data_IF_639293382778
#
_entry.id   IF_639293382778
#
_cell.length_a   1.000
_cell.length_b   1.000
_cell.length_c   1.000
_cell.angle_alpha   90.00
_cell.angle_beta   90.00
_cell.angle_gamma   90.00
#
_symmetry.space_group_name_H-M   'P 1'
#
loop_
_entity.id
_entity.type
_entity.pdbx_description
1 polymer ?
#
# COMPACT_ATOMS: atom_id res chain seq x y z
N UNK A 1 -22.96 -13.79 -16.84
CA UNK A 1 -23.26 -12.66 -15.66
C UNK A 1 -21.31 -12.35 -15.39
N UNK A 2 -20.85 -11.47 -16.26
CA UNK A 2 -19.45 -11.08 -16.39
C UNK A 2 -19.03 -10.28 -15.33
N UNK A 3 -18.40 -10.52 -14.41
CA UNK A 3 -17.55 -9.75 -12.92
C UNK A 3 -16.10 -9.19 -13.43
N UNK A 4 -15.93 -9.13 -14.87
CA UNK A 4 -14.41 -8.87 -14.84
C UNK A 4 -14.19 -7.38 -14.58
N UNK A 5 -15.26 -6.39 -15.18
CA UNK A 5 -14.67 -5.09 -15.80
C UNK A 5 -14.03 -4.40 -14.02
N UNK A 6 -15.02 -4.93 -12.61
CA UNK A 6 -14.76 -4.07 -11.63
C UNK A 6 -13.54 -4.26 -11.21
N UNK A 7 -12.71 -5.50 -11.46
CA UNK A 7 -12.04 -6.20 -11.00
C UNK A 7 -10.51 -5.73 -11.51
N UNK A 8 -10.77 -5.74 -12.92
CA UNK A 8 -9.75 -5.05 -14.14
C UNK A 8 -9.43 -3.16 -13.73
N UNK A 9 -10.51 -2.71 -13.09
CA UNK A 9 -10.32 -1.12 -12.73
C UNK A 9 -9.95 -1.28 -10.94
N UNK A 10 -10.11 -1.89 -10.18
CA UNK A 10 -9.44 -2.04 -8.91
C UNK A 10 -8.25 -2.36 -9.11
N UNK A 11 -7.49 -3.24 -10.08
CA UNK A 11 -6.49 -3.74 -10.57
C UNK A 11 -5.55 -2.26 -11.18
N UNK A 12 -6.29 -1.64 -11.68
CA UNK A 12 -5.64 -0.69 -12.56
C UNK A 12 -5.24 0.80 -11.75
N UNK A 13 -6.31 0.56 -10.43
CA UNK A 13 -6.07 1.98 -9.17
C UNK A 13 -5.03 1.70 -8.52
N UNK A 14 -5.39 0.34 -8.28
CA UNK A 14 -4.23 -0.33 -6.74
C UNK A 14 -3.11 -1.10 -7.24
N UNK A 15 -3.08 -1.95 -8.30
CA UNK A 15 -2.13 -2.38 -8.79
C UNK A 15 -2.07 -3.67 -8.31
N UNK A 16 -1.85 -4.97 -8.80
CA UNK A 16 -2.04 -5.79 -8.64
C UNK A 16 -1.13 -6.72 -7.11
N UNK A 17 -0.16 -6.57 -6.71
CA UNK A 17 0.91 -6.53 -5.40
C UNK A 17 -0.25 -5.87 -4.00
N UNK A 18 -0.65 -4.93 -4.36
CA UNK A 18 -1.56 -4.48 -3.27
C UNK A 18 -3.32 -4.92 -3.40
N UNK A 19 -3.40 -5.52 -4.14
CA UNK A 19 -5.09 -6.13 -4.29
C UNK A 19 -4.61 -7.70 -3.88
N UNK A 20 -2.97 -8.19 -4.61
CA UNK A 20 -2.74 -9.14 -3.87
C UNK A 20 -2.61 -9.16 -2.27
N UNK A 21 -2.43 -8.45 -1.84
CA UNK A 21 -1.88 -7.93 -0.38
C UNK A 21 -3.43 -7.89 0.63
N UNK A 22 -4.16 -7.37 -0.20
CA UNK A 22 -5.29 -7.87 0.61
C UNK A 22 -6.52 -8.53 0.85
N UNK A 23 -6.24 -9.41 -0.41
CA UNK A 23 -6.52 -11.12 -0.35
C UNK A 23 -6.29 -11.83 0.39
N UNK A 24 -4.53 -11.89 0.73
CA UNK A 24 -3.37 -12.49 1.62
C UNK A 24 -3.71 -11.69 3.20
N UNK A 25 -4.67 -10.77 3.43
CA UNK A 25 -4.56 -10.45 4.72
C UNK A 25 -6.26 -10.79 4.90
N UNK A 26 -7.37 -10.47 4.08
CA UNK A 26 -8.36 -10.80 4.18
C UNK A 26 -8.76 -12.43 4.87
N UNK A 27 -8.06 -13.04 4.12
CA UNK A 27 -7.75 -14.62 4.49
C UNK A 27 -6.62 -15.15 5.68
N UNK A 28 -5.83 -14.44 5.88
CA UNK A 28 -5.09 -14.24 7.36
C UNK A 28 -6.38 -14.28 8.44
N UNK A 29 -6.86 -12.77 8.48
CA UNK A 29 -7.84 -12.48 9.26
C UNK A 29 -9.38 -13.23 9.63
N UNK A 30 -9.48 -13.97 8.55
CA UNK A 30 -10.65 -14.61 8.43
C UNK A 30 -10.31 -16.13 8.92
N UNK A 31 -8.75 -16.63 8.73
CA UNK A 31 -8.62 -17.68 9.55
C UNK A 31 -7.87 -17.97 11.01
N UNK A 32 -7.64 -16.53 11.55
CA UNK A 32 -6.94 -16.22 12.84
C UNK A 32 -7.38 -15.60 14.00
N UNK A 33 -8.34 -15.24 13.03
CA UNK A 33 -9.25 -13.70 13.75
C UNK A 33 -8.39 -12.94 14.44
N UNK A 34 -7.40 -12.78 14.02
CA UNK A 34 -6.50 -11.50 14.26
C UNK A 34 -5.45 -11.14 13.18
N UNK A 35 -5.30 -10.01 12.98
CA UNK A 35 -4.29 -9.25 12.18
C UNK A 35 -2.88 -9.23 12.70
N UNK A 36 -2.70 -9.28 14.47
CA UNK A 36 -1.30 -9.37 14.79
C UNK A 36 -0.27 -11.02 13.82
N UNK A 37 0.65 -10.39 13.51
CA UNK A 37 1.49 -10.89 12.52
C UNK A 37 1.23 -12.11 11.17
N UNK A 38 0.40 -11.19 11.02
CA UNK A 38 0.10 -11.06 9.45
C UNK A 38 1.36 -10.77 8.62
N UNK A 39 2.26 -11.89 7.90
CA UNK A 39 3.16 -11.23 6.76
C UNK A 39 2.92 -11.44 5.62
N UNK A 40 3.00 -10.55 5.03
CA UNK A 40 2.85 -10.81 3.29
C UNK A 40 3.85 -11.83 2.47
N UNK A 41 2.91 -12.61 1.73
CA UNK A 41 3.78 -13.42 1.11
C UNK A 41 5.02 -12.63 0.24
N UNK A 42 4.50 -11.54 -0.46
CA UNK A 42 6.32 -10.95 -1.00
C UNK A 42 6.45 -9.80 -0.10
N UNK A 43 7.68 -10.02 0.57
CA UNK A 43 8.60 -9.11 1.47
C UNK A 43 9.31 -7.97 0.76
N UNK A 44 8.88 -7.97 -0.43
CA UNK A 44 9.51 -6.54 -0.89
C UNK A 44 8.44 -5.19 -0.53
N UNK A 45 7.16 -5.96 -0.30
CA UNK A 45 6.28 -5.09 0.44
C UNK A 45 6.74 -4.40 1.65
N UNK A 46 6.46 -3.55 1.54
CA UNK A 46 6.68 -2.79 2.91
C UNK A 46 5.50 -2.57 4.14
N UNK A 47 5.51 -3.68 4.83
CA UNK A 47 4.38 -3.99 5.65
C UNK A 47 4.75 -3.77 7.52
N UNK A 48 4.45 -3.02 8.37
CA UNK A 48 4.96 -2.19 9.48
C UNK A 48 3.73 -2.62 10.53
N UNK A 49 3.49 -3.83 11.08
CA UNK A 49 2.39 -3.92 11.58
C UNK A 49 0.96 -4.74 10.72
N UNK A 50 -0.23 -4.05 10.68
CA UNK A 50 -1.33 -4.13 10.07
C UNK A 50 -1.03 -3.43 9.04
N UNK A 51 -0.18 -2.76 8.72
CA UNK A 51 0.11 -1.38 7.63
C UNK A 51 0.72 -1.56 6.58
N UNK A 52 0.80 -0.76 5.80
CA UNK A 52 1.35 -1.53 4.66
C UNK A 52 2.05 0.52 3.35
N UNK A 53 3.09 0.67 3.42
CA UNK A 53 3.58 1.90 3.08
C UNK A 53 3.03 1.80 1.35
N UNK A 54 2.55 3.07 0.85
CA UNK A 54 1.71 3.26 0.01
C UNK A 54 2.70 4.05 -0.85
N UNK A 55 2.48 4.48 -2.32
CA UNK A 55 2.26 5.79 -3.07
C UNK A 55 1.15 6.03 -4.23
N UNK A 56 0.34 7.05 -3.70
CA UNK A 56 -1.03 7.26 -4.53
C UNK A 56 -0.83 8.73 -4.78
N UNK A 57 -0.89 9.15 -6.06
CA UNK A 57 -0.90 9.92 -6.93
C UNK A 57 -2.49 10.29 -7.04
N UNK A 58 -2.72 12.02 -6.78
CA UNK A 58 -4.03 12.62 -6.78
C UNK A 58 -3.77 12.54 -7.81
N UNK A 59 -5.70 13.22 -8.87
CA UNK A 59 -6.09 13.59 -10.39
C UNK A 59 -5.41 14.76 -9.80
N UNK A 60 -5.83 16.12 -9.49
CA UNK A 60 -5.84 17.26 -9.44
C UNK A 60 -4.67 17.99 -8.30
N UNK A 61 -5.25 17.37 -6.37
CA UNK A 61 -4.57 18.06 -6.07
C UNK A 61 -4.20 17.21 -4.84
N UNK A 62 -2.96 17.37 -4.25
CA UNK A 62 -2.05 15.56 -3.43
C UNK A 62 -2.77 16.32 -1.87
N UNK A 63 -3.03 17.66 -1.11
CA UNK A 63 -3.81 18.04 -0.18
C UNK A 63 -5.22 17.62 0.08
N UNK A 64 -5.91 17.41 -0.86
CA UNK A 64 -6.84 17.08 -1.54
C UNK A 64 -7.00 15.31 -0.77
N UNK A 65 -6.11 14.63 -1.68
CA UNK A 65 -6.18 13.58 -1.45
C UNK A 65 -5.20 12.77 -0.20
N UNK A 66 -4.59 13.99 0.44
CA UNK A 66 -3.67 13.57 1.55
C UNK A 66 -4.93 13.18 3.02
N UNK A 67 -5.75 14.27 2.71
CA UNK A 67 -6.57 14.29 3.78
C UNK A 67 -7.56 13.10 4.20
N UNK A 68 -8.61 12.96 2.44
CA UNK A 68 -9.14 11.63 2.46
C UNK A 68 -8.44 10.20 2.66
N UNK A 69 -6.94 10.42 2.45
CA UNK A 69 -6.53 9.15 3.08
C UNK A 69 -6.09 9.24 4.47
N UNK A 70 -5.68 10.50 5.09
CA UNK A 70 -5.83 10.68 7.00
C UNK A 70 -7.14 9.87 7.27
N UNK A 71 -8.00 9.97 6.76
CA UNK A 71 -9.33 9.92 7.20
C UNK A 71 -9.74 8.42 7.32
N UNK A 72 -9.01 7.66 5.82
CA UNK A 72 -9.27 6.14 5.76
C UNK A 72 -8.18 5.31 6.99
N UNK A 73 -7.23 6.38 7.85
CA UNK A 73 -6.31 6.08 8.63
C UNK A 73 -4.91 5.59 8.68
N UNK A 74 -5.11 6.45 7.04
CA UNK A 74 -3.21 6.90 6.73
C UNK A 74 -2.50 7.28 7.69
N UNK A 75 -1.16 7.31 7.97
CA UNK A 75 -0.63 7.60 9.04
C UNK A 75 1.03 7.99 8.24
N UNK A 76 1.68 8.65 8.92
CA UNK A 76 3.21 9.41 8.80
C UNK A 76 3.34 9.74 7.00
N UNK A 77 1.82 10.50 6.47
CA UNK A 77 1.89 10.80 5.28
C UNK A 77 2.81 11.98 5.23
N UNK A 78 3.24 11.56 4.00
CA UNK A 78 4.58 12.99 3.03
C UNK A 78 3.77 13.07 1.40
N UNK A 79 3.28 14.50 1.38
CA UNK A 79 3.05 14.80 0.07
C UNK A 79 4.10 15.96 -0.73
N UNK A 80 4.14 15.72 -1.88
CA UNK A 80 4.89 16.19 -3.32
C UNK A 80 4.18 16.09 -4.49
N UNK A 81 3.38 17.78 -3.72
CA UNK A 81 2.86 17.87 -5.46
C UNK A 81 1.56 17.03 -5.57
N UNK A 82 1.50 16.29 -6.20
CA UNK A 82 0.13 15.32 -6.27
C UNK A 82 0.74 13.97 -5.67
N UNK A 83 1.85 13.95 -5.55
CA UNK A 83 2.49 12.37 -4.94
C UNK A 83 2.13 12.62 -3.63
N UNK A 84 1.28 11.43 -2.91
CA UNK A 84 1.39 11.56 -1.09
C UNK A 84 1.66 10.02 -1.13
N UNK A 85 2.72 9.77 -0.39
CA UNK A 85 3.31 8.30 0.74
C UNK A 85 2.99 8.54 2.22
N UNK A 86 2.81 7.31 2.54
CA UNK A 86 2.56 6.66 4.04
C UNK A 86 1.64 5.39 4.17
N UNK A 87 1.34 4.99 5.56
CA UNK A 87 1.03 3.93 5.90
C UNK A 87 -0.06 3.98 5.55
N UNK A 88 -0.96 3.25 5.20
CA UNK A 88 -2.26 2.71 5.07
C UNK A 88 -2.73 1.52 5.65
N UNK A 89 -3.79 1.21 6.45
CA UNK A 89 -4.07 -0.04 6.88
C UNK A 89 -4.67 -0.49 5.70
N UNK A 90 -3.79 -2.10 6.14
CA UNK A 90 -3.97 -2.74 4.74
C UNK A 90 -6.00 -3.15 4.93
N UNK A 91 -6.75 -3.33 5.53
CA UNK A 91 -8.05 -3.57 5.82
C UNK A 91 -8.53 -2.08 5.25
N UNK A 92 -8.05 -1.19 5.14
CA UNK A 92 -8.39 -0.02 3.94
C UNK A 92 -8.20 0.05 2.67
N UNK A 93 -7.69 -0.79 2.19
CA UNK A 93 -7.12 -1.18 0.75
C UNK A 93 -8.60 -0.73 -0.25
N UNK A 94 -9.65 -1.84 0.04
CA UNK A 94 -10.82 -1.55 -0.12
C UNK A 94 -11.47 -0.52 -0.47
N UNK A 95 -11.28 0.85 0.18
CA UNK A 95 -12.03 2.27 0.65
C UNK A 95 -11.00 2.70 -0.67
N UNK A 96 -9.53 2.81 -0.41
CA UNK A 96 -9.17 3.75 -1.91
C UNK A 96 -9.56 4.34 -2.89
N UNK A 97 -10.12 2.84 -3.33
CA UNK A 97 -10.88 2.72 -4.79
C UNK A 97 -11.86 3.60 -4.78
N UNK A 98 -12.92 4.04 -4.06
CA UNK A 98 -13.84 5.09 -4.27
C UNK A 98 -13.56 6.69 -3.83
N UNK A 99 -12.36 6.50 -3.67
CA UNK A 99 -11.25 8.28 -3.87
C UNK A 99 -11.76 8.86 -5.21
N UNK A 100 -12.61 10.17 -5.35
CA UNK A 100 -12.84 10.34 -6.52
C UNK A 100 -11.34 11.31 -6.73
N UNK A 101 -10.47 12.05 -5.93
CA UNK A 101 -8.81 12.32 -5.96
C UNK A 101 -8.03 11.18 -6.40
N UNK A 102 -8.11 10.32 -5.84
CA UNK A 102 -7.35 9.48 -6.46
C UNK A 102 -7.15 8.83 -7.82
N UNK A 103 -5.46 9.37 -8.50
CA UNK A 103 -5.60 8.46 -9.99
C UNK A 103 -5.35 7.05 -9.85
N UNK A 104 -4.31 7.32 -9.10
CA UNK A 104 -3.43 5.50 -9.04
C UNK A 104 -2.62 5.58 -7.64
N UNK A 105 -2.55 4.33 -7.44
CA UNK A 105 -1.64 3.63 -5.83
C UNK A 105 -1.18 3.12 -6.36
N UNK A 106 0.01 2.63 -5.69
CA UNK A 106 0.84 1.61 -5.98
C UNK A 106 1.60 1.32 -4.31
N UNK A 107 2.12 0.19 -4.36
CA UNK A 107 3.30 0.07 -3.02
C UNK A 107 4.59 0.36 -3.24
N UNK A 108 5.07 1.07 -2.08
CA UNK A 108 6.42 1.66 -2.02
C UNK A 108 7.30 0.47 -1.66
N UNK A 109 7.99 -0.18 -2.62
CA UNK A 109 9.00 -0.97 -2.41
C UNK A 109 10.20 -0.59 -1.58
N UNK A 110 10.52 -1.89 -0.77
CA UNK A 110 11.94 -1.87 -0.11
C UNK A 110 12.88 -2.11 -0.96
N UNK A 111 13.96 -0.96 -1.42
CA UNK A 111 15.01 -1.47 -2.18
C UNK A 111 16.02 -2.03 -0.77
N UNK A 112 15.93 -3.06 -0.94
CA UNK A 112 17.01 -3.67 -0.43
C UNK A 112 18.20 -3.49 -0.80
N UNK A 113 19.21 -2.06 -0.17
CA UNK A 113 20.36 -1.36 -0.68
C UNK A 113 21.49 -2.86 -0.05
N UNK A 114 21.54 -4.17 -1.05
CA UNK A 114 22.36 -5.04 -1.15
C UNK A 114 23.94 -4.85 -0.79
N UNK A 115 24.08 -5.70 0.28
CA UNK A 115 25.05 -5.34 1.42
C UNK A 115 26.12 -4.61 0.64
N UNK A 116 26.27 -3.29 1.07
CA UNK A 116 27.45 -2.63 1.38
C UNK A 116 28.08 -3.66 2.55
N UNK A 117 28.95 -4.39 1.91
CA UNK A 117 29.59 -5.46 3.27
C UNK A 117 30.90 -4.37 3.37
N UNK A 118 30.93 -4.50 4.96
CA UNK A 118 32.01 -3.45 5.36
C UNK A 118 33.62 -4.33 4.75
N UNK A 119 33.94 -3.38 3.80
CA UNK A 119 35.58 -3.53 3.34
C UNK A 119 36.39 -3.78 4.79
N UNK A 120 36.30 -5.08 5.20
CA UNK A 120 37.09 -5.21 6.08
C UNK A 120 38.97 -5.25 6.06
N UNK A 121 39.41 -4.02 6.75
CA UNK A 121 40.47 -3.23 7.20
C UNK A 121 41.79 -4.43 6.53
N UNK A 122 42.62 -4.27 5.62
CA UNK A 122 44.05 -4.92 6.37
C UNK A 122 44.71 -3.39 5.40
N UNK A 123 45.89 -3.28 5.72
CA UNK A 123 47.00 -3.66 6.75
C UNK A 123 47.43 -2.33 8.12
#
# INVERSE_FOLDING_TARGET
MDKTGDKDGLMAIVGFDLASLYKEYEDYVEKNGTDQGFEPSNQFLRVIGNRVLIEAVALEDGASLESDLKELGMERTANFGRLVSGQLPIGAIKNIVGLPSLKSTRPAYAATRGGLTPIKRGD
#
